data_IF_095448639079
#
_entry.id   IF_095448639079
#
_cell.length_a   1.000
_cell.length_b   1.000
_cell.length_c   1.000
_cell.angle_alpha   90.00
_cell.angle_beta   90.00
_cell.angle_gamma   90.00
#
_symmetry.space_group_name_H-M   'P 1'
#
loop_
_entity.id
_entity.type
_entity.pdbx_description
1 polymer ?
#
# COMPACT_ATOMS: atom_id res chain seq x y z
N UNK A 1 -5.91 0.85 -21.47
CA UNK A 1 -4.79 -0.02 -21.88
C UNK A 1 -3.80 0.51 -22.50
N UNK A 2 -4.40 1.09 -24.01
CA UNK A 2 -3.37 1.89 -24.91
C UNK A 2 -2.88 3.20 -23.89
N UNK A 3 -3.34 4.07 -23.09
CA UNK A 3 -3.15 5.16 -22.83
C UNK A 3 -2.04 5.05 -21.43
N UNK A 4 -2.49 3.70 -20.59
CA UNK A 4 -0.98 3.59 -19.95
C UNK A 4 0.02 3.06 -20.52
N UNK A 5 -0.29 2.18 -21.74
CA UNK A 5 1.07 1.45 -22.37
C UNK A 5 1.82 3.34 -22.91
N UNK A 6 1.04 4.18 -23.47
CA UNK A 6 1.52 5.38 -24.30
C UNK A 6 2.27 6.40 -22.76
N UNK A 7 1.51 6.38 -21.35
CA UNK A 7 2.60 6.90 -20.56
C UNK A 7 3.68 6.02 -19.97
N UNK A 8 3.67 4.63 -20.14
CA UNK A 8 5.28 3.91 -19.96
C UNK A 8 6.00 4.82 -20.92
N UNK A 9 5.48 4.44 -21.93
CA UNK A 9 6.63 4.64 -23.34
C UNK A 9 7.02 5.91 -23.44
N UNK A 10 6.26 6.86 -22.47
CA UNK A 10 6.50 8.30 -22.26
C UNK A 10 7.33 8.51 -20.89
N UNK A 11 7.32 7.59 -19.94
CA UNK A 11 8.15 7.48 -18.69
C UNK A 11 9.53 7.17 -19.08
N UNK A 12 9.29 5.93 -20.25
CA UNK A 12 10.75 5.34 -20.48
C UNK A 12 11.57 6.41 -21.22
N UNK A 13 11.23 7.35 -22.32
CA UNK A 13 11.75 8.09 -23.11
C UNK A 13 12.04 9.59 -22.52
N UNK A 14 11.40 9.87 -21.30
CA UNK A 14 11.82 10.81 -20.26
C UNK A 14 12.64 10.37 -19.44
N UNK A 15 13.38 9.67 -19.85
CA UNK A 15 14.44 8.71 -18.72
C UNK A 15 15.67 9.16 -19.53
N UNK A 16 16.40 10.03 -19.55
CA UNK A 16 17.71 10.79 -20.54
C UNK A 16 18.52 9.42 -21.03
N UNK A 17 19.17 9.24 -21.66
CA UNK A 17 20.22 8.29 -22.27
C UNK A 17 21.88 8.44 -21.47
N UNK A 18 21.85 9.69 -20.62
CA UNK A 18 22.77 9.62 -19.36
C UNK A 18 23.19 8.86 -18.26
N UNK A 19 24.46 8.48 -17.54
CA UNK A 19 24.51 7.65 -17.21
C UNK A 19 23.66 7.24 -15.51
N UNK A 20 23.51 8.59 -15.19
CA UNK A 20 22.72 9.06 -13.95
C UNK A 20 20.99 9.02 -14.03
N UNK A 21 20.31 8.74 -13.18
CA UNK A 21 18.93 9.22 -13.30
C UNK A 21 18.96 10.62 -13.07
N UNK A 22 17.73 11.78 -13.33
CA UNK A 22 17.13 12.82 -12.96
C UNK A 22 17.51 13.10 -11.36
N UNK A 23 18.15 13.70 -10.97
CA UNK A 23 17.83 13.90 -9.73
C UNK A 23 16.39 14.28 -9.00
N UNK A 24 15.64 14.51 -9.74
CA UNK A 24 14.35 14.28 -9.04
C UNK A 24 13.41 13.09 -9.03
N UNK A 25 14.20 12.29 -10.19
CA UNK A 25 13.26 10.96 -9.68
C UNK A 25 14.00 10.44 -8.62
N UNK A 26 15.35 10.38 -8.59
CA UNK A 26 15.94 10.18 -6.55
C UNK A 26 15.88 10.66 -5.80
N UNK A 27 15.38 11.94 -5.61
CA UNK A 27 14.93 12.30 -4.45
C UNK A 27 13.29 12.24 -4.55
N UNK A 28 12.68 12.18 -5.26
CA UNK A 28 11.62 11.61 -5.08
C UNK A 28 11.02 9.85 -4.66
N UNK A 29 12.11 8.91 -5.05
CA UNK A 29 12.52 7.27 -4.81
C UNK A 29 12.19 7.13 -3.28
N UNK A 30 13.57 8.42 -2.88
CA UNK A 30 14.65 8.12 -1.46
C UNK A 30 13.19 8.58 -0.30
N UNK A 31 12.84 9.55 -1.14
CA UNK A 31 11.16 10.42 -0.09
C UNK A 31 10.38 9.84 0.02
N UNK A 32 9.35 8.89 -0.55
CA UNK A 32 8.51 8.33 -0.61
C UNK A 32 8.98 6.45 0.20
N UNK A 33 10.70 6.09 -0.29
CA UNK A 33 10.82 5.05 0.87
C UNK A 33 10.90 5.41 1.84
N UNK A 34 11.46 6.66 2.37
CA UNK A 34 11.83 6.96 3.64
C UNK A 34 10.12 7.27 4.20
N UNK A 35 9.39 7.68 3.60
CA UNK A 35 7.66 7.65 4.27
C UNK A 35 7.10 6.47 4.31
N UNK A 36 7.48 5.19 3.36
CA UNK A 36 6.37 4.13 3.49
C UNK A 36 7.74 3.07 5.18
N UNK A 37 8.74 3.34 4.92
CA UNK A 37 9.53 2.47 5.96
C UNK A 37 8.98 3.18 7.18
N UNK A 38 8.95 4.75 7.09
CA UNK A 38 8.50 5.28 8.45
C UNK A 38 6.91 4.60 9.13
N UNK A 39 6.00 5.31 8.36
CA UNK A 39 4.70 4.39 8.05
C UNK A 39 4.71 2.63 8.69
N UNK A 40 5.10 1.82 7.86
CA UNK A 40 5.44 0.91 8.07
C UNK A 40 5.90 0.43 9.37
N UNK A 41 6.55 0.89 10.10
CA UNK A 41 7.45 0.76 11.62
C UNK A 41 6.63 1.04 12.54
N UNK A 42 5.78 2.30 12.07
CA UNK A 42 4.73 2.68 12.86
C UNK A 42 3.38 1.77 13.20
N UNK A 43 2.87 1.31 12.39
CA UNK A 43 1.85 0.46 11.56
C UNK A 43 2.29 -1.19 12.38
N UNK A 44 3.63 -1.49 12.17
CA UNK A 44 3.73 -2.83 12.75
C UNK A 44 3.74 -3.16 14.28
N UNK A 45 3.38 -2.06 15.30
CA UNK A 45 3.64 -2.08 16.12
C UNK A 45 1.54 -1.90 16.62
N UNK A 46 0.80 -2.00 16.03
CA UNK A 46 -0.59 -1.88 15.73
C UNK A 46 -0.83 -3.51 15.75
N UNK A 47 -0.26 -4.12 15.50
CA UNK A 47 -0.32 -5.69 16.10
C UNK A 47 0.08 -5.71 17.55
N UNK A 48 0.20 -5.45 18.39
CA UNK A 48 0.88 -5.46 19.62
C UNK A 48 -0.69 -5.03 19.93
N UNK A 49 -0.78 -3.89 19.75
CA UNK A 49 -2.01 -2.87 20.30
C UNK A 49 -3.42 -3.98 19.81
N UNK A 50 -3.52 -4.03 18.97
CA UNK A 50 -4.69 -5.34 18.57
C UNK A 50 -4.78 -6.61 19.79
N UNK A 51 -3.42 -7.11 20.06
CA UNK A 51 -3.29 -8.53 20.88
C UNK A 51 -3.91 -7.77 22.10
N UNK A 52 -2.90 -6.42 22.61
CA UNK A 52 -3.60 -6.52 24.13
C UNK A 52 -5.47 -6.10 23.82
N UNK A 53 -5.54 -5.30 23.53
CA UNK A 53 -7.31 -5.15 22.99
C UNK A 53 -8.09 -6.09 23.15
N UNK A 54 -7.55 -7.13 22.15
CA UNK A 54 -8.44 -8.72 22.09
C UNK A 54 -8.12 -9.80 23.81
N UNK A 55 -7.15 -9.69 23.95
CA UNK A 55 -6.78 -10.47 25.16
C UNK A 55 -7.47 -9.62 26.46
N UNK A 56 -7.68 -8.35 26.67
CA UNK A 56 -8.38 -7.49 27.70
C UNK A 56 -10.35 -7.94 27.08
N UNK A 57 -10.32 -7.95 25.73
CA UNK A 57 -11.88 -8.33 25.49
C UNK A 57 -11.90 -10.17 26.16
N UNK A 58 -10.88 -11.17 26.34
CA UNK A 58 -10.88 -12.15 26.91
C UNK A 58 -11.04 -12.25 28.18
N UNK A 59 -10.38 -11.21 29.11
CA UNK A 59 -10.69 -10.41 30.51
C UNK A 59 -11.76 -10.55 30.55
N UNK A 60 -12.42 -9.36 30.23
CA UNK A 60 -13.61 -8.42 30.54
C UNK A 60 -14.90 -9.72 30.09
N UNK A 61 -14.72 -10.67 29.45
CA UNK A 61 -15.98 -11.62 28.77
C UNK A 61 -16.10 -12.73 30.04
N UNK A 62 -14.38 -13.20 30.38
CA UNK A 62 -14.49 -14.14 31.04
C UNK A 62 -14.56 -14.31 32.09
N UNK A 63 -13.75 -13.11 33.38
CA UNK A 63 -14.04 -13.20 34.57
C UNK A 63 -15.01 -12.16 35.11
N UNK A 64 -15.21 -10.86 34.18
CA UNK A 64 -15.77 -9.68 34.69
C UNK A 64 -17.47 -9.79 34.27
N UNK A 65 -17.37 -10.85 33.55
CA UNK A 65 -19.22 -11.08 32.25
C UNK A 65 -19.58 -9.96 32.01
N UNK A 66 -18.46 -9.43 31.59
CA UNK A 66 -19.55 -7.99 30.75
C UNK A 66 -18.23 -7.62 29.46
N UNK A 67 -19.45 -8.31 28.63
CA UNK A 67 -18.72 -8.06 27.07
C UNK A 67 -18.44 -6.45 26.58
N UNK A 68 -17.19 -6.17 26.17
CA UNK A 68 -16.89 -4.67 25.59
C UNK A 68 -17.49 -4.57 24.22
N UNK A 69 -18.55 -4.18 23.51
CA UNK A 69 -19.24 -3.44 22.43
C UNK A 69 -18.23 -3.35 21.66
N UNK A 70 -17.48 -2.41 21.55
CA UNK A 70 -16.77 -1.74 21.06
C UNK A 70 -15.33 -1.96 20.73
N UNK A 71 -14.39 -3.78 21.20
CA UNK A 71 -13.45 -4.14 20.87
C UNK A 71 -13.53 -4.56 19.61
N UNK A 72 -14.71 -5.59 19.19
CA UNK A 72 -14.51 -6.35 17.71
C UNK A 72 -14.73 -5.28 16.98
N UNK A 73 -14.86 -3.95 17.07
CA UNK A 73 -15.12 -3.51 15.73
C UNK A 73 -13.20 -2.23 15.71
N UNK A 74 -12.81 -2.07 16.72
CA UNK A 74 -11.84 -1.31 16.90
C UNK A 74 -10.98 -2.67 16.59
N UNK A 75 -10.45 -4.29 16.65
CA UNK A 75 -9.62 -4.71 16.25
C UNK A 75 -9.94 -4.71 14.63
N UNK A 76 -11.10 -5.13 13.96
CA UNK A 76 -11.49 -4.59 12.77
C UNK A 76 -10.91 -3.49 11.96
N UNK A 77 -10.83 -2.31 12.84
CA UNK A 77 -10.37 -1.14 12.31
C UNK A 77 -8.61 -0.97 12.45
N UNK A 78 -8.32 -1.69 13.45
CA UNK A 78 -6.63 -1.81 13.47
C UNK A 78 -6.38 -2.50 12.45
N UNK A 79 -6.74 -4.16 12.44
CA UNK A 79 -6.39 -4.80 10.92
C UNK A 79 -6.46 -4.21 10.10
N UNK A 80 -7.31 -3.56 9.67
CA UNK A 80 -7.57 -2.93 7.99
C UNK A 80 -6.43 -1.94 8.25
N UNK A 81 -6.13 -0.82 8.89
CA UNK A 81 -5.44 -0.35 8.99
C UNK A 81 -3.81 -0.48 9.00
N UNK A 82 -3.78 -1.86 9.59
CA UNK A 82 -2.34 -2.28 9.59
C UNK A 82 -2.10 -3.06 7.72
N UNK A 83 -2.78 -3.80 7.40
CA UNK A 83 -2.72 -3.89 5.86
C UNK A 83 -2.47 -3.21 5.11
N UNK A 84 -3.79 -1.81 5.09
CA UNK A 84 -3.49 -1.17 4.34
C UNK A 84 -2.58 -0.54 4.08
N UNK A 85 -1.85 0.56 5.51
CA UNK A 85 -0.42 1.20 5.56
C UNK A 85 0.34 0.36 5.45
N UNK A 86 0.76 -0.97 5.86
CA UNK A 86 1.42 -1.62 5.87
C UNK A 86 2.10 -1.89 4.55
N UNK A 87 1.10 -2.05 3.86
CA UNK A 87 1.49 -2.49 2.11
C UNK A 87 1.90 -1.81 1.39
N UNK A 88 2.73 -0.54 1.57
CA UNK A 88 3.74 0.36 1.30
C UNK A 88 5.15 -0.24 1.53
N UNK A 89 5.10 -0.60 2.95
CA UNK A 89 6.51 -1.31 2.97
C UNK A 89 6.66 -2.84 2.87
N UNK A 90 5.54 -3.21 2.28
CA UNK A 90 6.07 -4.65 2.25
C UNK A 90 6.40 -4.80 0.54
N UNK A 91 6.07 -3.73 -0.12
CA UNK A 91 6.33 -3.56 -1.42
C UNK A 91 8.09 -3.00 -1.35
N UNK A 92 8.20 -2.50 -0.43
CA UNK A 92 9.86 -2.43 -0.21
C UNK A 92 10.88 -3.15 -0.41
N UNK A 93 10.62 -3.75 1.01
CA UNK A 93 11.43 -5.51 1.47
C UNK A 93 11.00 -6.58 0.29
N UNK A 94 10.02 -6.45 -0.72
CA UNK A 94 9.41 -7.17 -1.71
C UNK A 94 9.50 -8.94 -1.47
N UNK A 95 9.16 -8.14 -0.09
CA UNK A 95 7.74 -9.84 0.46
C UNK A 95 6.75 -10.23 -0.55
N UNK A 96 6.46 -9.41 -1.51
CA UNK A 96 5.35 -10.08 -2.77
C UNK A 96 5.90 -11.32 -3.21
N UNK A 97 5.29 -12.30 -2.76
CA UNK A 97 4.97 -13.71 -3.50
C UNK A 97 5.66 -13.43 -5.40
N UNK A 98 6.33 -14.18 -5.74
CA UNK A 98 7.04 -14.00 -6.87
C UNK A 98 6.94 -15.43 -7.55
N UNK A 99 6.50 -15.47 -8.78
CA UNK A 99 6.67 -16.82 -9.66
C UNK A 99 7.99 -17.61 -9.92
N UNK A 100 8.96 -18.01 -8.78
CA UNK A 100 10.33 -18.80 -8.83
C UNK A 100 10.90 -18.60 -9.98
N UNK A 101 9.81 -19.95 -10.36
CA UNK A 101 9.97 -21.23 -11.17
C UNK A 101 10.09 -20.55 -12.74
N UNK A 102 9.43 -19.66 -12.55
CA UNK A 102 10.26 -18.73 -14.39
C UNK A 102 10.90 -17.57 -13.79
N UNK A 103 11.12 -16.98 -12.80
CA UNK A 103 12.06 -16.04 -12.60
C UNK A 103 13.35 -16.26 -12.04
N UNK A 104 13.58 -17.31 -12.07
CA UNK A 104 14.68 -18.15 -11.38
C UNK A 104 15.38 -18.12 -13.13
N UNK A 105 15.18 -18.36 -13.76
CA UNK A 105 15.83 -19.12 -15.41
C UNK A 105 15.71 -17.54 -15.99
N UNK A 106 15.47 -16.29 -15.76
CA UNK A 106 15.56 -14.59 -16.23
C UNK A 106 17.20 -14.28 -15.90
N UNK A 107 17.91 -13.65 -16.91
CA UNK A 107 18.69 -12.78 -16.75
C UNK A 107 18.29 -11.40 -16.22
N UNK A 108 19.25 -10.92 -15.51
CA UNK A 108 18.85 -9.85 -14.17
C UNK A 108 18.24 -8.89 -15.34
N UNK A 109 18.17 -8.50 -16.24
CA UNK A 109 17.74 -7.17 -17.54
C UNK A 109 16.20 -8.31 -17.91
N UNK A 110 16.19 -9.65 -18.01
CA UNK A 110 14.71 -10.32 -18.42
C UNK A 110 13.67 -10.05 -16.75
N UNK A 111 14.78 -10.20 -15.33
CA UNK A 111 13.36 -9.92 -14.40
C UNK A 111 13.49 -8.45 -14.54
N UNK A 112 13.94 -7.33 -14.61
CA UNK A 112 13.48 -6.09 -14.26
C UNK A 112 12.84 -5.92 -15.37
N UNK A 113 12.45 -6.43 -16.19
CA UNK A 113 11.63 -6.28 -17.78
C UNK A 113 10.21 -6.79 -16.86
N UNK A 114 10.15 -7.91 -16.86
CA UNK A 114 8.78 -8.56 -16.27
C UNK A 114 8.59 -7.86 -14.97
N UNK A 115 9.52 -7.43 -14.04
CA UNK A 115 8.93 -6.72 -13.24
C UNK A 115 8.30 -5.47 -13.13
N UNK A 116 8.66 -4.24 -14.15
CA UNK A 116 8.11 -3.40 -14.75
C UNK A 116 6.75 -3.77 -15.71
N UNK A 117 6.57 -4.64 -16.19
CA UNK A 117 5.61 -5.14 -16.81
C UNK A 117 4.50 -5.13 -15.76
N UNK A 118 4.42 -6.06 -14.80
CA UNK A 118 4.13 -6.67 -13.57
C UNK A 118 3.69 -5.21 -12.93
N UNK A 119 4.67 -4.75 -12.56
CA UNK A 119 4.26 -2.82 -11.81
C UNK A 119 3.10 -2.21 -12.60
N UNK A 120 2.89 -2.43 -13.90
CA UNK A 120 2.28 -1.44 -14.32
C UNK A 120 0.74 -1.84 -14.03
N UNK A 121 0.35 -3.34 -14.06
CA UNK A 121 -1.02 -3.57 -13.81
C UNK A 121 -1.33 -3.38 -12.33
N UNK A 122 -0.47 -3.42 -11.48
CA UNK A 122 -0.19 -3.21 -10.00
C UNK A 122 -0.99 -1.46 -9.99
N UNK A 123 -0.03 -0.65 -10.99
CA UNK A 123 -0.46 0.75 -10.76
C UNK A 123 -2.14 1.05 -11.45
N UNK A 124 -2.27 0.35 -12.21
CA UNK A 124 -3.66 0.46 -12.85
C UNK A 124 -4.75 0.42 -12.24
N UNK A 125 -4.52 -0.67 -11.38
CA UNK A 125 -4.73 -1.61 -10.23
C UNK A 125 -5.26 -0.59 -9.51
N UNK A 126 -4.14 0.16 -8.70
CA UNK A 126 -4.05 1.01 -7.32
C UNK A 126 -5.16 2.03 -8.06
N UNK A 127 -5.00 2.61 -9.04
CA UNK A 127 -5.95 3.94 -9.61
C UNK A 127 -7.12 3.66 -9.68
N UNK A 128 -7.61 2.34 -10.04
CA UNK A 128 -9.22 2.33 -10.26
C UNK A 128 -9.13 2.26 -8.58
N UNK A 129 -8.67 1.59 -7.83
CA UNK A 129 -9.09 1.59 -5.63
C UNK A 129 -8.95 2.99 -5.60
N UNK A 130 -7.98 3.53 -6.05
CA UNK A 130 -8.50 4.83 -5.34
C UNK A 130 -9.06 5.57 -5.83
N UNK A 131 -9.74 5.99 -7.20
CA UNK A 131 -11.19 6.32 -7.57
C UNK A 131 -12.19 5.77 -6.76
N UNK A 132 -12.60 4.21 -6.57
CA UNK A 132 -12.93 3.96 -5.65
C UNK A 132 -13.56 4.40 -4.49
N UNK A 133 -12.15 4.68 -3.15
CA UNK A 133 -12.30 5.24 -2.52
C UNK A 133 -12.46 6.28 -2.19
N UNK A 134 -12.13 7.57 -3.00
CA UNK A 134 -13.10 8.82 -2.78
C UNK A 134 -13.88 8.46 -3.08
N UNK A 135 -14.94 7.96 -3.60
CA UNK A 135 -16.48 8.14 -4.06
C UNK A 135 -17.12 7.39 -2.90
N UNK A 136 -16.14 6.62 -2.46
CA UNK A 136 -16.68 5.64 -1.36
C UNK A 136 -17.10 6.57 0.04
N UNK A 137 -15.67 7.50 0.17
CA UNK A 137 -15.67 7.87 1.35
C UNK A 137 -16.59 9.67 1.28
N UNK A 138 -16.41 9.83 -0.12
CA UNK A 138 -17.54 10.85 -0.07
C UNK A 138 -18.92 10.80 -0.03
N UNK A 139 -19.66 9.29 -0.02
CA UNK A 139 -20.16 9.12 0.00
C UNK A 139 -20.98 8.80 1.64
N UNK A 140 -19.72 8.02 2.23
CA UNK A 140 -20.00 7.60 3.65
C UNK A 140 -20.38 9.14 4.54
N UNK A 141 -19.69 9.96 4.03
CA UNK A 141 -19.30 11.73 4.92
C UNK A 141 -20.72 12.50 4.53
N UNK A 142 -21.14 12.04 3.43
CA UNK A 142 -22.95 12.53 3.09
C UNK A 142 -23.66 11.49 3.68
N UNK A 143 -23.65 10.02 3.70
CA UNK A 143 -24.77 9.76 4.42
C UNK A 143 -24.73 9.69 5.72
N UNK A 144 -23.55 10.04 6.42
CA UNK A 144 -23.30 10.07 7.77
C UNK A 144 -23.18 8.14 8.30
N UNK A 145 -23.01 7.51 7.16
CA UNK A 145 -22.69 6.18 7.83
C UNK A 145 -22.28 5.75 8.92
N UNK A 146 -23.07 4.63 9.73
CA UNK A 146 -22.99 3.95 10.92
C UNK A 146 -22.54 2.60 10.61
N UNK A 147 -22.05 1.87 11.23
CA UNK A 147 -21.97 0.27 11.14
C UNK A 147 -23.33 -0.22 11.86
N UNK A 148 -23.75 -1.51 11.57
CA UNK A 148 -24.80 -2.19 12.29
C UNK A 148 -24.72 -3.11 13.00
N UNK A 149 -24.03 -2.25 13.85
CA UNK A 149 -23.33 -3.16 15.06
C UNK A 149 -23.58 -2.64 16.61
N UNK A 150 -24.00 -2.86 17.81
CA UNK A 150 -24.31 -2.68 19.01
C UNK A 150 -23.85 -1.10 19.48
N UNK A 151 -22.56 -1.00 18.91
CA UNK A 151 -21.38 0.31 19.04
C UNK A 151 -21.68 1.03 18.33
N UNK A 152 -22.09 0.99 16.95
CA UNK A 152 -22.67 1.55 15.59
C UNK A 152 -21.88 3.22 15.20
N UNK A 153 -20.59 2.50 15.65
CA UNK A 153 -19.62 3.65 15.12
C UNK A 153 -19.67 4.21 13.60
N UNK A 154 -19.14 5.19 13.66
CA UNK A 154 -18.75 5.90 12.62
C UNK A 154 -17.81 5.06 11.50
N UNK A 155 -18.17 5.26 10.05
CA UNK A 155 -17.29 4.24 9.08
C UNK A 155 -16.56 5.10 8.57
N UNK A 156 -16.38 6.34 8.58
CA UNK A 156 -15.41 7.66 7.65
C UNK A 156 -14.23 7.35 7.76
N UNK A 157 -14.06 6.99 9.33
CA UNK A 157 -12.38 7.24 9.78
C UNK A 157 -11.69 6.23 9.64
N UNK A 158 -12.51 4.67 9.00
CA UNK A 158 -11.71 3.72 8.74
C UNK A 158 -11.63 3.61 7.01
N UNK A 159 -12.65 4.28 6.37
CA UNK A 159 -12.40 4.97 4.98
C UNK A 159 -11.18 5.96 4.49
N UNK A 160 -11.26 6.86 5.55
CA UNK A 160 -10.25 8.00 5.29
C UNK A 160 -8.90 7.32 5.26
N UNK A 161 -8.54 5.81 6.64
CA UNK A 161 -7.29 5.55 5.87
C UNK A 161 -7.29 4.70 4.88
N UNK A 162 -8.23 4.24 4.74
CA UNK A 162 -8.00 3.17 3.70
C UNK A 162 -7.58 3.96 2.42
N UNK A 163 -7.97 5.32 2.32
CA UNK A 163 -8.01 6.33 0.92
C UNK A 163 -6.08 6.72 1.10
N UNK A 164 -5.66 6.90 2.09
CA UNK A 164 -4.40 7.07 2.50
C UNK A 164 -3.34 6.07 2.26
N UNK A 165 -3.83 4.86 3.04
CA UNK A 165 -3.15 3.76 2.21
C UNK A 165 -2.81 3.38 1.00
N UNK A 166 -4.11 3.67 0.37
CA UNK A 166 -3.91 3.21 -0.77
C UNK A 166 -2.94 4.18 -1.94
N UNK A 167 -3.05 5.50 -1.27
CA UNK A 167 -2.08 6.66 -1.97
C UNK A 167 -0.67 6.30 -1.75
N UNK A 168 -0.31 5.65 -0.52
CA UNK A 168 0.66 5.62 -0.27
C UNK A 168 1.21 3.83 -1.06
N UNK A 169 0.75 3.07 -1.28
CA UNK A 169 0.93 2.15 -2.02
C UNK A 169 0.87 2.45 -3.74
N UNK A 170 0.13 3.84 -4.14
CA UNK A 170 0.07 4.24 -5.49
C UNK A 170 1.67 4.74 -5.52
N UNK A 171 1.48 5.86 -4.52
CA UNK A 171 3.23 6.23 -4.83
C UNK A 171 4.04 5.41 -4.53
N UNK A 172 3.95 4.04 -3.52
CA UNK A 172 5.64 3.05 -4.05
C UNK A 172 5.38 2.05 -4.85
N UNK A 173 4.29 1.97 -5.65
CA UNK A 173 4.21 1.41 -7.14
C UNK A 173 5.00 2.27 -7.77
N UNK A 174 4.91 3.09 -8.05
CA UNK A 174 5.26 4.22 -9.19
C UNK A 174 6.94 4.39 -8.94
N UNK A 175 7.18 4.26 -7.64
CA UNK A 175 9.13 4.19 -6.79
C UNK A 175 9.76 2.83 -7.50
N UNK A 176 9.06 1.94 -7.00
CA UNK A 176 9.26 0.77 -7.73
C UNK A 176 9.50 0.68 -9.19
N UNK A 177 8.97 1.55 -9.91
CA UNK A 177 8.71 1.44 -10.91
C UNK A 177 9.69 1.84 -11.94
N UNK A 178 9.65 3.45 -11.23
CA UNK A 178 11.55 4.03 -11.61
C UNK A 178 12.73 3.19 -11.36
N UNK A 179 12.63 1.94 -10.19
CA UNK A 179 13.71 1.53 -9.74
C UNK A 179 13.63 0.59 -10.63
N UNK A 180 12.46 -0.48 -11.03
CA UNK A 180 12.84 -1.08 -12.37
C UNK A 180 13.35 -0.41 -13.68
N UNK A 181 12.81 0.12 -13.74
CA UNK A 181 13.33 0.96 -15.42
C UNK A 181 14.98 1.38 -14.79
N UNK A 182 15.34 1.89 -13.96
CA UNK A 182 16.95 2.17 -13.72
C UNK A 182 17.61 0.92 -13.64
N UNK A 183 17.01 -0.54 -13.22
CA UNK A 183 17.56 -1.57 -13.34
C UNK A 183 18.06 -1.76 -14.81
N UNK A 184 16.49 -1.99 -15.86
CA UNK A 184 17.03 -2.17 -17.30
C UNK A 184 17.78 -1.31 -17.83
N UNK A 185 18.14 -0.19 -17.60
CA UNK A 185 19.22 0.81 -18.49
C UNK A 185 20.72 1.02 -17.51
N UNK A 186 20.86 0.01 -16.61
CA UNK A 186 21.81 -0.23 -15.92
C UNK A 186 22.61 0.85 -14.75
N UNK A 187 20.94 1.84 -14.42
CA UNK A 187 21.73 3.09 -14.01
C UNK A 187 21.50 2.75 -12.43
N UNK A 188 22.13 3.80 -11.67
CA UNK A 188 22.70 3.96 -10.10
C UNK A 188 20.90 5.01 -10.10
N UNK A 189 20.51 4.62 -8.63
CA UNK A 189 19.29 5.32 -8.18
C UNK A 189 20.39 6.37 -6.88
#
# INVERSE_FOLDING_TARGET
MILILAIILILILIVPKNNSMPKLISNYVKFIDSICIKVGRIVMYGVFFMMFVLILSFFTRNIINYPLMWIIEMAQFTITAYYLLGGGYSMITDDHVRMDLFYGRLSERGKAKMDAFTSMFLIFYLIILFYGSITSLQYTIQTKQKLFTAWAPYVWPIKSLMLIGILLMLLQAFSMLFKDIAKMKNKKI
#
